data_IF_684346584635
#
_entry.id   IF_684346584635
#
_cell.length_a   1.000
_cell.length_b   1.000
_cell.length_c   1.000
_cell.angle_alpha   90.00
_cell.angle_beta   90.00
_cell.angle_gamma   90.00
#
_symmetry.space_group_name_H-M   'P 1'
#
loop_
_entity.id
_entity.type
_entity.pdbx_description
1 polymer ?
#
# COMPACT_ATOMS: atom_id res chain seq x y z
N UNK A 1 -23.09 -3.92 6.26
CA UNK A 1 -22.93 -3.16 5.49
C UNK A 1 -22.40 -1.74 5.79
N UNK A 2 -22.14 -0.76 5.42
CA UNK A 2 -22.02 0.83 5.79
C UNK A 2 -23.12 1.85 5.25
N UNK A 3 -23.58 1.95 6.07
CA UNK A 3 -24.65 3.57 5.68
C UNK A 3 -23.79 4.45 5.19
N UNK A 4 -23.72 4.79 3.55
CA UNK A 4 -23.22 5.60 2.80
C UNK A 4 -23.65 7.02 3.24
N UNK A 5 -25.03 7.39 3.96
CA UNK A 5 -26.01 8.52 4.03
C UNK A 5 -24.62 9.15 5.71
N UNK A 6 -24.29 8.53 5.99
CA UNK A 6 -23.10 8.92 7.12
C UNK A 6 -21.71 9.68 6.36
N UNK A 7 -21.75 9.52 5.27
CA UNK A 7 -20.98 10.84 4.38
C UNK A 7 -21.84 11.67 3.32
N UNK A 8 -22.94 11.99 3.27
CA UNK A 8 -23.79 13.04 2.79
C UNK A 8 -23.55 14.29 3.47
N UNK A 9 -22.94 15.38 3.28
CA UNK A 9 -22.36 16.27 4.13
C UNK A 9 -24.21 17.22 4.22
N UNK A 10 -24.54 17.15 5.32
CA UNK A 10 -25.68 18.28 5.67
C UNK A 10 -25.09 19.66 6.07
N UNK A 11 -23.83 19.38 6.69
CA UNK A 11 -22.85 21.11 6.79
C UNK A 11 -21.73 21.15 6.83
N UNK A 12 -20.77 19.87 7.21
CA UNK A 12 -19.35 19.36 7.57
C UNK A 12 -19.15 17.77 7.01
N UNK A 13 -17.97 17.45 6.76
CA UNK A 13 -17.74 16.62 5.96
C UNK A 13 -17.91 15.30 7.17
N UNK A 14 -17.62 14.45 7.42
CA UNK A 14 -17.38 13.23 7.90
C UNK A 14 -16.10 12.91 8.73
N UNK A 15 -15.99 13.14 9.68
CA UNK A 15 -14.92 13.13 10.42
C UNK A 15 -13.96 11.37 10.52
N UNK A 16 -13.15 11.15 9.95
CA UNK A 16 -12.23 9.86 10.12
C UNK A 16 -11.34 9.89 11.01
N UNK A 17 -11.30 9.04 11.90
CA UNK A 17 -10.22 8.96 12.57
C UNK A 17 -9.39 7.71 13.09
N UNK A 18 -7.90 7.92 12.16
CA UNK A 18 -7.02 6.48 12.21
C UNK A 18 -6.22 6.14 13.61
N UNK A 19 -6.03 5.28 14.30
CA UNK A 19 -5.13 4.74 15.23
C UNK A 19 -5.17 3.14 15.36
N UNK A 20 -4.09 3.06 15.72
CA UNK A 20 -3.13 1.24 15.73
C UNK A 20 -3.93 0.70 16.81
N UNK A 21 -4.54 -0.07 17.13
CA UNK A 21 -4.84 -1.38 17.81
C UNK A 21 -3.05 -2.05 18.74
N UNK A 22 -3.16 -1.28 19.87
CA UNK A 22 -2.42 -1.45 20.58
C UNK A 22 -1.61 -0.47 20.87
N UNK A 23 -1.65 0.94 20.58
CA UNK A 23 -0.80 1.75 20.93
C UNK A 23 -1.41 2.44 21.86
N UNK A 24 -1.03 3.40 22.35
CA UNK A 24 0.46 3.53 22.89
C UNK A 24 0.52 1.81 23.85
N UNK A 25 -0.22 1.84 24.43
CA UNK A 25 -0.63 0.20 25.27
C UNK A 25 -1.37 -0.29 25.24
N UNK A 26 -1.68 -2.01 25.08
CA UNK A 26 -2.83 -2.54 24.35
C UNK A 26 -4.25 -2.75 25.61
N UNK A 27 -3.82 -2.40 26.71
CA UNK A 27 -4.97 -2.09 27.15
C UNK A 27 -5.70 -0.99 27.01
N UNK A 28 -5.20 -0.08 26.47
CA UNK A 28 -5.30 1.82 26.19
C UNK A 28 -6.79 1.80 25.02
N UNK A 29 -6.46 0.68 24.12
CA UNK A 29 -7.18 0.32 22.60
C UNK A 29 -8.96 0.85 22.92
N UNK A 30 -9.47 0.21 23.55
CA UNK A 30 -10.75 0.27 23.97
C UNK A 30 -11.38 1.63 24.74
N UNK A 31 -10.20 1.93 25.29
CA UNK A 31 -11.03 3.74 26.35
C UNK A 31 -10.53 4.81 24.98
N UNK A 32 -9.78 4.30 24.19
CA UNK A 32 -8.94 5.46 22.93
C UNK A 32 -10.05 5.26 22.05
N UNK A 33 -10.74 4.19 21.75
CA UNK A 33 -11.99 3.76 21.05
C UNK A 33 -13.28 4.71 21.17
N UNK A 34 -13.43 4.84 22.80
CA UNK A 34 -14.33 5.25 23.27
C UNK A 34 -14.52 6.54 23.52
N UNK A 35 -13.05 6.91 23.28
CA UNK A 35 -12.92 8.94 23.67
C UNK A 35 -12.91 9.54 22.26
N UNK A 36 -12.78 8.77 21.20
CA UNK A 36 -12.66 9.24 19.65
C UNK A 36 -14.40 9.52 19.55
N UNK A 37 -14.86 8.43 19.94
CA UNK A 37 -16.18 8.79 19.61
C UNK A 37 -17.10 9.44 20.40
N UNK A 38 -16.89 9.61 21.83
CA UNK A 38 -17.17 10.52 22.75
C UNK A 38 -16.52 12.16 22.38
N UNK A 39 -15.08 12.25 21.61
CA UNK A 39 -15.00 13.53 20.75
C UNK A 39 -15.42 13.61 19.47
N UNK A 40 -16.37 13.45 19.35
CA UNK A 40 -16.91 13.43 18.04
C UNK A 40 -16.73 12.60 16.25
N UNK A 41 -15.93 11.46 16.84
CA UNK A 41 -15.19 10.62 15.62
C UNK A 41 -16.79 10.12 14.69
N UNK A 42 -16.91 9.82 13.47
CA UNK A 42 -17.91 9.80 12.95
C UNK A 42 -17.34 8.47 12.35
N UNK A 43 -16.12 7.82 11.86
CA UNK A 43 -16.05 7.22 11.77
C UNK A 43 -14.61 6.26 12.31
N UNK A 44 -14.06 5.39 13.09
CA UNK A 44 -13.03 4.98 13.35
C UNK A 44 -12.26 3.90 12.42
N UNK A 45 -11.50 4.09 12.10
CA UNK A 45 -10.01 3.17 11.43
C UNK A 45 -9.15 2.35 12.58
N UNK A 46 -9.55 1.64 12.59
CA UNK A 46 -8.42 0.74 13.75
C UNK A 46 -7.40 0.09 12.49
N UNK A 47 -6.09 0.77 13.19
CA UNK A 47 -5.54 -0.07 12.05
C UNK A 47 -4.71 -1.81 12.66
N UNK A 48 -4.77 -2.51 11.84
CA UNK A 48 -4.14 -3.78 12.44
C UNK A 48 -2.47 -3.69 11.99
N UNK A 49 -1.77 -3.79 13.35
CA UNK A 49 -0.25 -3.30 13.15
C UNK A 49 0.42 -4.67 12.59
N UNK A 50 1.49 -4.59 11.63
CA UNK A 50 1.88 -5.53 10.60
C UNK A 50 3.62 -4.92 10.39
N UNK A 51 4.69 -6.02 10.28
CA UNK A 51 5.85 -5.78 10.69
C UNK A 51 6.65 -5.26 9.02
N UNK A 52 5.81 -5.03 8.10
CA UNK A 52 5.93 -4.41 7.25
C UNK A 52 5.50 -3.21 6.67
N UNK A 53 4.74 -2.29 7.30
CA UNK A 53 3.67 -1.63 6.66
C UNK A 53 4.27 -0.44 5.59
N UNK A 54 4.41 -0.85 4.07
CA UNK A 54 5.41 -0.09 2.77
C UNK A 54 4.57 1.15 2.70
N UNK A 55 3.10 1.07 2.86
CA UNK A 55 2.33 2.33 2.21
C UNK A 55 2.40 3.14 3.40
N UNK A 56 2.72 2.96 4.60
CA UNK A 56 2.47 4.33 5.80
C UNK A 56 3.69 4.78 5.92
N UNK A 57 3.72 5.90 6.83
CA UNK A 57 4.76 6.81 7.03
C UNK A 57 5.34 6.45 8.29
N UNK A 58 6.57 7.25 9.35
CA UNK A 58 7.28 6.78 9.98
C UNK A 58 6.35 6.83 11.30
N UNK A 59 5.54 7.64 11.43
CA UNK A 59 4.76 7.33 12.90
C UNK A 59 4.13 6.40 12.81
N UNK A 60 2.95 6.21 12.13
CA UNK A 60 2.05 5.11 12.01
C UNK A 60 3.48 3.61 12.07
N UNK A 61 4.49 3.39 11.03
CA UNK A 61 5.31 1.88 11.18
C UNK A 61 5.81 2.14 12.91
N UNK A 62 6.22 3.18 13.50
CA UNK A 62 6.60 3.25 14.59
C UNK A 62 5.10 2.52 15.69
N UNK A 63 4.33 3.24 15.73
CA UNK A 63 3.29 2.63 16.33
C UNK A 63 2.89 1.35 16.47
N UNK A 64 3.09 0.38 15.27
CA UNK A 64 3.13 -0.83 14.60
C UNK A 64 3.80 -1.66 14.99
N UNK A 65 4.96 -1.33 15.25
CA UNK A 65 6.47 -1.62 15.94
C UNK A 65 5.81 -1.80 17.25
N UNK A 66 5.73 -1.07 17.93
CA UNK A 66 5.52 -0.44 19.65
C UNK A 66 3.90 -1.95 19.75
N UNK A 67 3.01 -1.82 19.04
CA UNK A 67 1.87 -2.59 18.99
C UNK A 67 2.31 -4.35 18.88
N UNK A 68 2.97 -4.69 18.16
CA UNK A 68 3.39 -5.85 17.98
C UNK A 68 4.92 -6.22 18.46
N UNK A 69 5.33 -4.97 19.58
CA UNK A 69 6.14 -5.56 20.88
C UNK A 69 5.17 -6.10 22.21
N UNK A 70 4.47 -5.68 21.96
CA UNK A 70 3.10 -6.08 23.11
C UNK A 70 2.43 -7.47 22.79
N UNK A 71 2.62 -7.89 21.56
CA UNK A 71 1.82 -8.98 21.17
C UNK A 71 0.39 -8.99 20.01
N UNK A 72 0.64 -7.69 20.01
CA UNK A 72 -0.66 -7.07 19.23
C UNK A 72 -0.92 -8.07 18.12
N UNK A 73 -2.00 -9.03 17.47
CA UNK A 73 -1.84 -9.63 16.03
C UNK A 73 -3.42 -9.24 15.84
N UNK A 74 -4.01 -9.54 14.73
CA UNK A 74 -5.49 -9.56 14.15
C UNK A 74 -6.44 -10.25 14.97
N UNK A 75 -6.30 -11.53 15.78
CA UNK A 75 -7.21 -11.54 16.94
C UNK A 75 -7.54 -10.37 17.97
N UNK A 76 -6.44 -9.87 18.28
CA UNK A 76 -6.58 -8.89 19.05
C UNK A 76 -7.13 -8.07 18.84
N UNK A 77 -7.15 -7.18 17.79
CA UNK A 77 -7.94 -6.20 17.37
C UNK A 77 -9.33 -6.82 17.35
N UNK A 78 -9.77 -7.25 16.97
CA UNK A 78 -11.11 -8.39 16.42
C UNK A 78 -11.61 -8.14 18.31
N UNK A 79 -11.05 -8.56 19.29
CA UNK A 79 -10.62 -8.57 20.95
C UNK A 79 -11.48 -7.10 21.14
N UNK A 80 -10.38 -6.33 20.96
CA UNK A 80 -10.90 -4.69 21.06
C UNK A 80 -12.00 -3.94 20.71
N UNK A 81 -12.41 -4.69 19.20
CA UNK A 81 -13.96 -3.96 18.39
C UNK A 81 -14.70 -4.72 19.52
N UNK A 82 -14.80 -5.79 20.27
CA UNK A 82 -15.83 -6.71 20.74
C UNK A 82 -16.11 -6.32 22.02
N UNK A 83 -15.09 -5.55 22.52
CA UNK A 83 -14.77 -4.82 24.20
C UNK A 83 -15.27 -3.80 23.59
N UNK A 84 -14.97 -3.18 22.75
CA UNK A 84 -15.74 -1.31 22.83
C UNK A 84 -17.17 -1.26 22.21
N UNK A 85 -17.47 -2.33 21.36
CA UNK A 85 -19.09 -2.81 21.65
C UNK A 85 -20.15 -2.74 22.69
N UNK A 86 -19.24 -3.75 23.55
CA UNK A 86 -19.86 -3.95 24.77
C UNK A 86 -20.25 -3.02 25.46
N UNK A 87 -19.12 -2.03 25.39
CA UNK A 87 -19.13 -1.08 26.14
C UNK A 87 -19.94 0.23 25.56
N UNK A 88 -20.53 0.53 24.40
CA UNK A 88 -21.20 1.16 23.73
C UNK A 88 -20.71 1.95 22.85
N UNK A 89 -19.77 1.66 22.19
CA UNK A 89 -19.38 1.72 21.19
C UNK A 89 -20.30 1.69 19.55
N UNK A 90 -20.53 2.93 19.13
CA UNK A 90 -21.80 2.90 17.94
C UNK A 90 -21.06 3.16 16.86
N UNK A 91 -20.12 4.18 16.96
CA UNK A 91 -19.66 4.37 15.84
C UNK A 91 -19.04 3.16 14.78
N UNK A 92 -19.29 3.64 13.38
CA UNK A 92 -18.97 2.32 12.24
C UNK A 92 -17.02 2.51 12.27
N UNK A 93 -16.50 0.72 12.67
CA UNK A 93 -15.66 0.23 12.56
C UNK A 93 -14.63 0.23 11.64
N UNK A 94 -14.10 0.44 10.84
CA UNK A 94 -12.63 0.23 9.69
C UNK A 94 -11.73 -0.89 10.07
N UNK A 95 -11.65 -2.03 9.97
CA UNK A 95 -10.56 -2.17 10.02
C UNK A 95 -9.57 -2.22 8.65
N UNK A 96 -8.22 -1.75 9.26
CA UNK A 96 -7.16 -1.14 8.11
C UNK A 96 -5.75 -1.37 7.91
N UNK A 97 -5.08 -2.45 7.14
CA UNK A 97 -3.96 -2.55 7.61
C UNK A 97 -3.73 -3.19 6.19
N UNK A 98 -2.58 -4.67 6.54
CA UNK A 98 -2.51 -5.30 4.92
C UNK A 98 -3.19 -6.72 4.59
N UNK A 99 -2.65 -7.07 3.61
CA UNK A 99 -3.29 -8.26 3.44
C UNK A 99 -3.09 -9.58 4.33
N UNK A 100 -1.45 -9.83 3.76
CA UNK A 100 -0.53 -10.75 5.16
C UNK A 100 -0.95 -11.33 6.53
N UNK A 101 -1.52 -10.53 7.13
CA UNK A 101 -1.96 -11.03 8.50
C UNK A 101 -3.84 -11.61 8.00
N UNK A 102 -4.23 -10.57 6.92
CA UNK A 102 -5.92 -11.65 6.75
C UNK A 102 -5.53 -12.76 6.40
N UNK A 103 -4.59 -12.92 5.52
CA UNK A 103 -4.27 -14.49 5.01
C UNK A 103 -4.20 -15.28 5.45
N UNK A 104 -2.59 -14.93 6.17
CA UNK A 104 -2.46 -16.12 7.56
C UNK A 104 -3.78 -16.29 8.55
N UNK A 105 -4.44 -15.35 8.59
CA UNK A 105 -5.50 -15.50 9.17
C UNK A 105 -6.54 -16.53 8.91
N UNK A 106 -6.61 -16.54 7.76
CA UNK A 106 -7.74 -17.48 6.46
C UNK A 106 -8.57 -16.31 6.09
N UNK A 107 -8.85 -15.78 5.06
CA UNK A 107 -9.52 -14.71 4.63
C UNK A 107 -11.28 -14.73 5.18
N UNK A 108 -12.00 -15.91 4.20
CA UNK A 108 -12.98 -16.32 5.22
C UNK A 108 -13.48 -15.96 6.36
N UNK A 109 -12.52 -16.45 7.33
CA UNK A 109 -12.49 -16.61 8.86
C UNK A 109 -12.24 -15.34 9.30
N UNK A 110 -11.25 -14.44 8.70
CA UNK A 110 -10.81 -12.76 9.33
C UNK A 110 -12.48 -12.16 9.11
N UNK A 111 -13.17 -12.49 7.80
CA UNK A 111 -14.54 -11.46 7.69
C UNK A 111 -15.62 -11.58 8.28
N UNK A 112 -15.65 -13.09 8.64
CA UNK A 112 -16.83 -13.67 9.17
C UNK A 112 -15.90 -13.08 10.76
N UNK A 113 -15.05 -13.16 11.21
CA UNK A 113 -15.11 -12.67 12.98
C UNK A 113 -14.60 -11.44 13.08
N UNK A 114 -14.44 -10.60 12.37
CA UNK A 114 -14.73 -9.08 12.23
C UNK A 114 -15.71 -8.60 12.19
N UNK A 115 -17.43 -9.42 11.54
CA UNK A 115 -18.50 -9.21 11.79
C UNK A 115 -18.91 -9.57 12.73
N UNK A 116 -18.88 -10.69 13.29
CA UNK A 116 -18.97 -11.18 14.69
C UNK A 116 -18.50 -9.84 15.75
N UNK A 117 -17.49 -9.50 15.50
CA UNK A 117 -16.95 -8.82 16.85
C UNK A 117 -17.45 -7.06 16.47
N UNK A 118 -18.19 -6.85 15.32
CA UNK A 118 -18.75 -5.36 15.60
C UNK A 118 -17.86 -4.61 14.28
N UNK A 119 -16.79 -5.02 13.91
CA UNK A 119 -16.65 -3.79 12.28
C UNK A 119 -17.61 -4.05 11.31
N UNK A 120 -17.09 -3.42 10.92
CA UNK A 120 -18.22 -2.80 9.35
C UNK A 120 -17.96 -2.77 7.99
N UNK A 121 -16.44 -2.14 8.45
CA UNK A 121 -15.85 -2.22 6.55
C UNK A 121 -14.09 -2.87 6.88
N UNK A 122 -13.45 -2.90 5.41
CA UNK A 122 -11.89 -3.43 5.33
C UNK A 122 -11.58 -2.23 4.37
N UNK A 123 -9.90 -1.67 4.97
CA UNK A 123 -8.86 -1.07 4.15
C UNK A 123 -7.85 -2.02 4.16
N UNK A 124 -7.56 -2.51 2.49
CA UNK A 124 -6.63 -3.05 2.58
C UNK A 124 -5.55 -2.41 1.51
N UNK A 125 -4.55 -2.16 2.23
CA UNK A 125 -3.89 -1.58 1.47
C UNK A 125 -2.73 -2.12 0.56
N UNK A 126 -2.92 -3.34 0.48
CA UNK A 126 -1.67 -3.71 -1.07
C UNK A 126 -2.37 -4.82 -1.32
N UNK A 127 -3.97 -5.02 -1.08
CA UNK A 127 -4.71 -5.90 -1.83
C UNK A 127 -5.42 -5.09 -2.98
N UNK A 128 -4.88 -5.93 -4.37
CA UNK A 128 -5.53 -5.00 -5.63
C UNK A 128 -6.83 -5.64 -6.08
N UNK A 129 -8.29 -5.13 -6.24
CA UNK A 129 -8.74 -6.00 -6.72
C UNK A 129 -9.24 -6.87 -7.68
N UNK A 130 -8.04 -7.07 -8.55
CA UNK A 130 -7.61 -8.24 -9.58
C UNK A 130 -7.28 -9.21 -8.24
N UNK A 131 -6.70 -9.64 -7.47
CA UNK A 131 -6.46 -10.48 -6.41
C UNK A 131 -7.33 -10.96 -5.40
N UNK A 132 -8.74 -9.72 -5.14
CA UNK A 132 -9.05 -9.94 -3.87
C UNK A 132 -10.52 -10.43 -3.99
N UNK A 133 -10.72 -11.33 -4.99
CA UNK A 133 -11.98 -12.40 -5.24
C UNK A 133 -12.61 -12.64 -4.32
N UNK A 134 -11.54 -14.39 -3.71
CA UNK A 134 -12.15 -14.47 -2.26
C UNK A 134 -12.56 -13.65 -1.03
N UNK A 135 -11.63 -12.20 -0.70
CA UNK A 135 -11.92 -11.80 0.07
C UNK A 135 -13.28 -10.93 -0.20
N UNK A 136 -13.26 -10.42 -1.17
CA UNK A 136 -14.18 -9.77 -1.76
C UNK A 136 -15.45 -10.49 -1.98
N UNK A 137 -15.60 -11.51 -2.05
CA UNK A 137 -16.26 -12.76 -1.68
C UNK A 137 -17.17 -12.95 -0.81
N UNK A 138 -16.21 -13.18 0.34
CA UNK A 138 -16.53 -13.20 1.81
C UNK A 138 -17.34 -11.94 2.82
N UNK A 139 -16.37 -11.15 2.15
CA UNK A 139 -17.14 -9.17 2.63
C UNK A 139 -18.78 -9.24 2.19
N UNK A 140 -18.77 -9.26 1.17
CA UNK A 140 -20.40 -9.70 0.79
C UNK A 140 -21.35 -10.80 0.82
N UNK A 141 -20.96 -11.59 1.44
CA UNK A 141 -21.80 -12.39 2.02
C UNK A 141 -21.95 -12.48 3.80
N UNK A 142 -20.53 -11.91 4.10
CA UNK A 142 -21.28 -11.40 5.53
C UNK A 142 -21.91 -10.18 5.90
N UNK A 143 -21.93 -9.18 4.81
CA UNK A 143 -22.09 -8.07 4.62
C UNK A 143 -21.18 -6.94 5.43
N UNK A 144 -20.18 -7.11 4.76
CA UNK A 144 -18.88 -5.84 5.27
C UNK A 144 -18.76 -5.45 4.12
N UNK A 145 -18.24 -3.93 4.37
CA UNK A 145 -17.66 -3.22 3.18
C UNK A 145 -16.45 -3.35 2.94
N UNK A 146 -15.66 -3.21 1.29
CA UNK A 146 -14.85 -2.92 0.82
C UNK A 146 -14.60 -1.75 0.60
N UNK A 147 -13.55 -0.93 0.98
CA UNK A 147 -13.46 0.52 0.95
C UNK A 147 -11.98 0.72 -0.11
N UNK A 148 -12.15 0.87 -1.01
CA UNK A 148 -10.70 0.50 -2.46
C UNK A 148 -10.20 2.05 -2.34
N UNK A 149 -9.11 1.92 -2.05
CA UNK A 149 -7.81 3.21 -2.27
C UNK A 149 -7.88 3.79 -3.43
N UNK A 150 -7.92 5.18 -3.60
CA UNK A 150 -7.38 5.48 -4.51
C UNK A 150 -6.31 7.00 -4.67
N UNK A 151 -5.40 6.50 -5.46
CA UNK A 151 -3.72 7.47 -5.64
C UNK A 151 -3.79 8.33 -6.36
N UNK A 152 -2.75 9.16 -6.05
CA UNK A 152 -2.94 10.42 -6.94
C UNK A 152 -2.50 10.59 -9.09
N UNK A 153 -1.87 9.21 -8.45
CA UNK A 153 -1.59 8.53 -10.18
C UNK A 153 -2.90 7.80 -10.91
N UNK A 154 -3.29 7.10 -10.04
CA UNK A 154 -4.57 6.22 -10.45
C UNK A 154 -5.55 6.90 -11.44
N UNK A 155 -5.46 6.21 -12.80
CA UNK A 155 -6.26 6.48 -14.21
C UNK A 155 -7.68 6.57 -13.95
N UNK A 156 -8.29 7.43 -14.85
CA UNK A 156 -9.85 7.60 -14.67
C UNK A 156 -10.52 6.09 -15.00
N UNK A 157 -9.66 5.48 -15.75
CA UNK A 157 -10.41 4.19 -15.82
C UNK A 157 -10.45 3.46 -14.72
N UNK A 158 -9.45 3.15 -14.16
CA UNK A 158 -9.08 2.32 -12.87
C UNK A 158 -9.72 3.02 -12.00
N UNK A 159 -10.41 4.35 -11.67
CA UNK A 159 -11.02 5.25 -10.80
C UNK A 159 -12.43 3.98 -11.10
N UNK A 160 -12.91 4.50 -12.64
CA UNK A 160 -14.63 3.86 -12.72
C UNK A 160 -14.56 2.19 -12.35
N UNK A 161 -13.13 1.09 -12.54
CA UNK A 161 -13.03 0.33 -11.93
C UNK A 161 -13.63 -0.18 -10.15
N UNK A 162 -12.22 0.62 -9.50
CA UNK A 162 -12.80 0.83 -8.35
C UNK A 162 -13.58 1.01 -7.70
N UNK A 163 -14.77 2.41 -8.12
CA UNK A 163 -16.12 2.75 -7.83
C UNK A 163 -17.18 1.60 -8.35
N UNK A 164 -16.93 0.98 -8.69
CA UNK A 164 -17.64 -0.29 -8.72
C UNK A 164 -18.03 -1.37 -7.70
N UNK A 165 -16.66 -1.31 -7.29
CA UNK A 165 -16.07 -2.23 -6.24
C UNK A 165 -16.63 -1.55 -4.64
N UNK A 166 -16.88 -0.29 -4.81
CA UNK A 166 -16.87 0.24 -3.53
C UNK A 166 -18.61 0.38 -3.11
N UNK A 167 -19.04 -0.11 -2.08
CA UNK A 167 -20.15 -0.28 -1.73
C UNK A 167 -20.50 1.10 -0.61
N UNK A 168 -19.46 1.22 0.11
CA UNK A 168 -19.57 3.06 1.19
C UNK A 168 -18.83 3.89 0.41
N UNK A 169 -17.53 3.88 0.15
CA UNK A 169 -16.92 4.89 -0.24
C UNK A 169 -15.68 4.84 -0.84
N UNK A 170 -14.80 5.85 -1.46
CA UNK A 170 -13.55 5.41 -1.85
C UNK A 170 -12.54 6.45 -0.30
N UNK A 171 -11.36 5.63 -0.96
CA UNK A 171 -10.25 6.31 0.27
C UNK A 171 -9.41 7.24 -0.65
N UNK A 172 -9.27 8.27 -0.89
CA UNK A 172 -8.84 9.27 -1.91
C UNK A 172 -6.93 9.36 -0.66
N UNK A 173 -6.06 9.04 -0.75
CA UNK A 173 -4.76 9.13 -0.56
C UNK A 173 -4.14 10.40 -1.41
N UNK A 174 -3.89 11.23 -0.53
CA UNK A 174 -3.40 12.55 -1.65
C UNK A 174 -1.61 12.96 -0.72
N UNK A 175 -1.12 13.80 -1.78
CA UNK A 175 -0.07 14.11 -1.85
C UNK A 175 0.24 15.70 -0.64
N UNK A 176 -0.28 15.65 0.45
CA UNK A 176 -0.24 16.85 1.39
C UNK A 176 1.39 16.88 2.11
N UNK A 177 1.98 17.35 1.49
CA UNK A 177 3.41 17.85 1.97
C UNK A 177 4.19 16.76 2.62
N UNK A 178 5.08 15.86 1.91
CA UNK A 178 6.45 15.38 1.93
C UNK A 178 7.67 16.16 2.27
N UNK A 179 7.37 17.66 2.34
CA UNK A 179 8.01 18.73 2.13
C UNK A 179 7.83 19.62 3.02
N UNK A 180 8.05 19.76 3.82
CA UNK A 180 7.91 21.02 5.07
C UNK A 180 6.97 21.97 5.05
N UNK A 181 6.04 22.73 5.71
CA UNK A 181 5.54 23.65 5.97
C UNK A 181 4.78 24.04 4.71
N UNK A 182 3.47 23.22 4.26
CA UNK A 182 2.47 24.27 3.15
C UNK A 182 1.54 24.45 3.16
N UNK A 183 1.40 25.57 3.50
CA UNK A 183 0.13 26.71 4.46
C UNK A 183 -0.88 26.83 3.57
N UNK A 184 -1.45 25.76 3.03
CA UNK A 184 -2.42 25.86 1.68
C UNK A 184 -2.94 24.46 1.74
N UNK A 185 -3.93 23.58 1.68
CA UNK A 185 -4.78 22.57 0.58
C UNK A 185 -3.88 22.65 -0.79
N UNK A 186 -3.17 22.06 -1.52
CA UNK A 186 -2.85 22.55 -2.36
C UNK A 186 -3.78 22.12 -3.79
N UNK A 187 -3.75 23.20 -4.86
CA UNK A 187 -4.05 23.26 -6.00
C UNK A 187 -4.65 21.63 -6.71
N UNK A 188 -3.59 20.85 -6.55
CA UNK A 188 -3.35 19.67 -6.76
C UNK A 188 -4.52 18.51 -5.99
N UNK A 189 -4.76 18.78 -5.25
CA UNK A 189 -5.96 17.92 -4.36
C UNK A 189 -7.74 18.40 -5.07
N UNK A 190 -7.82 19.37 -5.18
CA UNK A 190 -9.03 19.74 -6.22
C UNK A 190 -8.83 19.21 -7.24
N UNK A 191 -7.54 19.36 -8.28
CA UNK A 191 -7.91 18.75 -9.41
C UNK A 191 -7.73 17.43 -9.13
N UNK A 192 -7.46 16.58 -8.14
CA UNK A 192 -7.41 15.39 -7.83
C UNK A 192 -9.00 14.58 -7.57
N UNK A 193 -9.92 15.03 -6.81
CA UNK A 193 -10.83 15.00 -6.55
C UNK A 193 -12.07 15.57 -7.59
N UNK A 194 -11.35 16.54 -8.33
CA UNK A 194 -12.25 17.00 -9.90
C UNK A 194 -12.03 15.54 -10.75
N UNK A 195 -11.11 15.11 -10.66
CA UNK A 195 -10.84 14.36 -11.94
C UNK A 195 -11.52 12.78 -11.34
N UNK A 196 -11.38 12.64 -10.17
CA UNK A 196 -12.33 10.92 -9.55
C UNK A 196 -13.33 11.32 -9.65
N UNK A 197 -13.99 12.69 -9.44
CA UNK A 197 -15.81 12.59 -9.73
C UNK A 197 -16.14 12.89 -11.08
N UNK A 198 -15.47 13.21 -12.31
CA UNK A 198 -15.62 13.51 -13.45
C UNK A 198 -16.40 12.11 -13.92
N UNK A 199 -16.51 10.85 -12.64
CA UNK A 199 -16.71 9.28 -13.17
C UNK A 199 -17.15 8.60 -12.57
N UNK A 200 -17.10 9.09 -11.36
CA UNK A 200 -17.87 8.66 -10.37
C UNK A 200 -18.86 9.85 -9.43
N UNK A 201 -19.87 9.17 -8.50
CA UNK A 201 -20.87 9.86 -7.81
C UNK A 201 -20.62 8.95 -6.02
N UNK A 202 -19.25 7.84 -6.02
CA UNK A 202 -18.99 7.45 -4.71
C UNK A 202 -18.76 8.62 -4.20
N UNK A 203 -18.72 8.24 -2.68
CA UNK A 203 -18.08 9.13 -1.52
C UNK A 203 -16.81 8.98 -1.75
N UNK A 204 -16.31 10.50 -1.35
CA UNK A 204 -14.81 10.28 -1.15
C UNK A 204 -14.23 10.87 -0.06
N UNK A 205 -13.51 9.96 1.04
CA UNK A 205 -12.86 10.19 2.19
C UNK A 205 -11.26 10.83 1.82
N UNK A 206 -10.87 11.81 2.06
CA UNK A 206 -9.61 12.12 2.00
C UNK A 206 -8.28 11.97 2.82
N UNK A 207 -7.72 11.43 3.35
CA UNK A 207 -6.21 11.29 4.51
C UNK A 207 -5.06 11.68 3.00
N UNK A 208 -4.21 11.58 4.60
CA UNK A 208 -2.66 12.22 4.29
C UNK A 208 -2.49 13.56 4.29
N UNK A 209 -2.06 13.95 5.68
CA UNK A 209 -1.35 15.37 6.03
C UNK A 209 -2.22 16.05 6.91
N UNK A 210 -3.54 15.70 6.66
CA UNK A 210 -4.33 16.70 7.81
C UNK A 210 -4.00 16.49 9.22
N UNK A 211 -4.05 17.79 9.66
CA UNK A 211 -3.27 17.73 11.18
C UNK A 211 -3.89 19.17 12.02
N UNK A 212 -4.75 19.82 11.68
CA UNK A 212 -5.81 20.71 12.05
C UNK A 212 -6.94 21.20 11.47
N UNK A 213 -7.54 21.62 12.36
CA UNK A 213 -8.71 22.19 12.12
C UNK A 213 -9.07 22.57 11.01
N UNK A 214 -8.27 23.83 11.02
CA UNK A 214 -8.23 24.85 9.69
C UNK A 214 -8.24 23.51 8.34
N UNK A 215 -7.26 22.71 8.40
CA UNK A 215 -7.07 21.31 7.17
C UNK A 215 -8.59 20.82 7.03
N UNK A 216 -8.74 20.40 8.37
CA UNK A 216 -10.12 19.94 8.30
C UNK A 216 -11.09 20.52 7.63
N UNK A 217 -11.40 21.98 7.71
CA UNK A 217 -12.51 22.39 7.29
C UNK A 217 -12.03 22.74 5.54
N UNK A 218 -11.18 22.96 5.55
CA UNK A 218 -10.62 23.33 3.54
C UNK A 218 -10.97 21.76 2.94
N UNK A 219 -10.72 20.76 3.65
CA UNK A 219 -10.46 19.41 2.88
C UNK A 219 -12.12 19.14 2.64
N UNK A 220 -12.35 19.68 3.53
CA UNK A 220 -13.94 19.07 3.76
C UNK A 220 -14.99 19.79 3.06
N UNK A 221 -14.46 21.09 2.37
CA UNK A 221 -15.07 22.05 1.11
C UNK A 221 -14.85 21.30 0.14
N UNK A 222 -14.20 19.85 -0.03
CA UNK A 222 -13.67 19.60 -0.81
C UNK A 222 -14.50 17.94 -1.41
N UNK A 223 -14.26 17.41 -0.20
CA UNK A 223 -14.49 15.95 -0.30
C UNK A 223 -15.67 15.68 1.19
N UNK A 224 -15.76 14.20 0.92
CA UNK A 224 -17.39 14.24 1.78
C UNK A 224 -16.73 13.29 3.27
N UNK A 225 -15.51 13.08 3.52
CA UNK A 225 -14.96 12.83 4.69
C UNK A 225 -13.53 13.26 4.44
N UNK A 226 -13.16 13.16 5.54
CA UNK A 226 -11.78 13.88 6.28
C UNK A 226 -11.27 13.11 6.99
N UNK A 227 -9.76 12.04 6.50
CA UNK A 227 -9.06 10.97 7.55
C UNK A 227 -7.76 12.23 8.17
N UNK A 228 -8.05 11.85 9.81
CA UNK A 228 -6.67 12.18 10.52
C UNK A 228 -6.29 11.09 11.54
N UNK A 229 -4.93 10.57 10.57
CA UNK A 229 -4.06 9.28 11.51
C UNK A 229 -3.10 9.81 12.04
N UNK A 230 -1.97 9.98 11.74
CA UNK A 230 -0.84 10.72 12.42
C UNK A 230 -0.43 11.42 13.18
N UNK A 231 -1.10 12.39 13.13
CA UNK A 231 -1.36 13.44 13.81
C UNK A 231 -1.91 13.21 15.00
N UNK A 232 -3.31 12.01 15.38
CA UNK A 232 -3.84 11.59 16.46
C UNK A 232 -2.37 10.86 16.85
N UNK A 233 -2.36 9.66 16.54
CA UNK A 233 -1.05 8.81 17.12
C UNK A 233 0.04 10.00 17.84
N UNK A 234 0.72 10.86 17.73
CA UNK A 234 1.54 11.71 17.82
C UNK A 234 0.76 12.25 19.34
N UNK A 235 -0.16 12.73 19.04
CA UNK A 235 -1.29 12.93 20.86
C UNK A 235 -1.39 12.19 21.57
N UNK A 236 -1.55 10.79 21.27
CA UNK A 236 -1.82 9.71 22.04
C UNK A 236 -0.20 9.13 22.85
N UNK A 237 0.44 9.55 21.48
CA UNK A 237 1.92 9.06 22.42
C UNK A 237 2.22 10.33 23.66
N UNK A 238 2.05 11.24 23.64
CA UNK A 238 2.29 12.34 24.67
C UNK A 238 1.52 12.65 25.66
N UNK A 239 0.23 12.01 25.48
CA UNK A 239 -0.75 12.27 26.46
C UNK A 239 -0.32 11.69 27.92
N UNK A 240 0.92 11.04 27.80
CA UNK A 240 1.56 10.03 29.22
C UNK A 240 0.83 8.71 29.19
N UNK A 241 1.68 8.28 30.36
CA UNK A 241 1.38 6.86 30.74
C UNK A 241 -0.35 6.24 31.26
N UNK A 242 -1.12 7.01 31.45
CA UNK A 242 -2.29 6.93 31.86
C UNK A 242 -3.72 6.55 30.78
N UNK A 243 -3.53 4.99 30.85
CA UNK A 243 -5.00 5.32 29.81
C UNK A 243 -6.35 5.86 30.03
N UNK A 244 -6.96 6.89 30.98
CA UNK A 244 -7.73 7.53 31.19
C UNK A 244 -7.63 9.06 30.68
N UNK A 245 -5.75 8.96 30.67
CA UNK A 245 -5.58 10.07 29.97
C UNK A 245 -5.23 10.47 28.81
N UNK A 246 -4.71 9.01 27.89
CA UNK A 246 -4.81 8.86 26.68
C UNK A 246 -6.19 8.48 25.64
N UNK A 247 -6.95 8.45 26.52
CA UNK A 247 -8.62 8.33 26.17
C UNK A 247 -9.15 9.80 25.91
N UNK A 248 -9.41 10.67 27.32
CA UNK A 248 -9.38 11.90 27.40
C UNK A 248 -8.38 12.71 26.34
N UNK A 249 -7.38 12.11 26.04
CA UNK A 249 -6.75 13.12 25.21
C UNK A 249 -6.96 12.68 23.69
N UNK A 250 -7.43 11.41 23.15
CA UNK A 250 -8.31 11.04 21.85
C UNK A 250 -9.81 12.42 21.54
N UNK A 251 -10.15 11.99 22.86
CA UNK A 251 -11.68 12.43 23.02
C UNK A 251 -11.45 14.67 22.51
N UNK A 252 -10.51 14.96 23.58
CA UNK A 252 -10.34 16.67 23.08
C UNK A 252 -9.42 16.88 21.76
N UNK A 253 -8.48 15.63 21.32
CA UNK A 253 -8.23 16.09 19.84
C UNK A 253 -9.95 16.01 18.96
N UNK A 254 -10.50 15.33 18.97
CA UNK A 254 -11.76 15.27 18.29
C UNK A 254 -12.43 16.32 18.61
N UNK A 255 -12.89 16.82 19.00
CA UNK A 255 -13.29 17.94 19.90
C UNK A 255 -13.16 19.15 19.36
N UNK A 256 -11.31 19.37 19.51
CA UNK A 256 -10.41 20.66 18.75
C UNK A 256 -11.10 20.32 17.15
N UNK A 257 -10.94 19.61 16.92
CA UNK A 257 -10.82 19.41 14.55
C UNK A 257 -12.18 19.10 15.07
N UNK A 258 -13.44 18.72 15.37
CA UNK A 258 -14.71 18.80 14.87
C UNK A 258 -15.57 20.23 15.43
N UNK A 259 -14.40 21.12 16.51
CA UNK A 259 -15.33 22.54 16.95
C UNK A 259 -16.54 22.23 18.18
N UNK A 260 -16.66 21.30 18.39
CA UNK A 260 -18.54 20.93 19.47
C UNK A 260 -18.13 21.66 20.34
N UNK A 261 -16.59 21.89 20.84
CA UNK A 261 -17.13 23.04 22.36
C UNK A 261 -17.71 24.36 22.02
N UNK A 262 -17.20 24.76 20.68
CA UNK A 262 -17.21 25.95 20.35
C UNK A 262 -18.61 26.60 19.98
N UNK A 263 -19.52 25.40 20.46
CA UNK A 263 -21.48 25.79 19.71
C UNK A 263 -21.15 25.64 18.45
N UNK A 264 -20.32 24.96 17.89
CA UNK A 264 -20.54 24.19 16.59
C UNK A 264 -21.14 23.11 16.00
N UNK A 265 -22.15 23.15 15.37
CA UNK A 265 -23.48 22.27 14.69
C UNK A 265 -23.85 21.03 15.93
N UNK A 266 -24.82 21.72 16.12
CA UNK A 266 -25.69 20.34 16.54
C UNK A 266 -25.90 19.23 15.43
N UNK A 267 -25.20 18.30 16.12
CA UNK A 267 -25.32 17.22 14.93
C UNK A 267 -26.68 16.12 15.32
N UNK A 268 -27.20 16.47 14.19
CA UNK A 268 -28.64 15.85 14.01
C UNK A 268 -28.35 14.12 13.93
N UNK A 269 -29.14 13.71 15.04
CA UNK A 269 -29.26 12.10 15.48
C UNK A 269 -28.15 11.30 14.88
N UNK A 270 -27.54 10.12 15.22
CA UNK A 270 -26.95 9.40 14.38
C UNK A 270 -27.92 7.73 14.01
N UNK A 271 -27.62 8.10 12.38
CA UNK A 271 -28.68 7.04 12.01
C UNK A 271 -27.78 6.00 12.54
N UNK A 272 -28.90 4.66 12.35
CA UNK A 272 -28.57 3.20 13.01
C UNK A 272 -28.58 2.62 11.62
N UNK A 273 -27.70 1.43 11.56
CA UNK A 273 -27.01 0.45 10.36
C UNK A 273 -28.80 0.27 10.21
N UNK A 274 -29.11 0.39 8.79
CA UNK A 274 -29.92 -0.36 8.54
C UNK A 274 -30.18 -1.03 7.12
N UNK A 275 -30.20 -2.51 6.77
CA UNK A 275 -30.30 -3.09 5.67
C UNK A 275 -30.30 -2.58 4.49
N UNK A 276 -29.49 -2.53 3.72
CA UNK A 276 -29.35 -1.74 2.34
C UNK A 276 -29.37 -2.95 1.32
N UNK A 277 -30.48 -3.32 0.27
CA UNK A 277 -30.30 -4.35 -0.93
C UNK A 277 -28.79 -4.73 -1.33
N UNK A 278 -29.12 -5.98 -1.80
CA UNK A 278 -28.14 -6.34 -2.53
C UNK A 278 -27.46 -5.86 -4.05
N UNK A 279 -26.99 -5.72 -4.23
CA UNK A 279 -26.33 -5.37 -5.54
C UNK A 279 -25.71 -6.27 -6.79
N UNK A 280 -26.24 -6.52 -7.77
CA UNK A 280 -26.29 -7.83 -8.65
C UNK A 280 -24.72 -7.41 -9.03
N UNK A 281 -23.68 -9.00 -9.08
CA UNK A 281 -22.72 -9.39 -9.35
C UNK A 281 -22.11 -8.74 -10.84
N UNK A 282 -21.06 -7.83 -10.73
CA UNK A 282 -20.13 -7.18 -11.90
C UNK A 282 -19.50 -8.58 -12.24
N UNK A 283 -19.76 -8.50 -13.68
CA UNK A 283 -18.55 -9.96 -14.23
C UNK A 283 -16.87 -9.49 -14.73
N UNK A 284 -16.21 -10.35 -14.27
CA UNK A 284 -15.04 -9.86 -14.07
C UNK A 284 -14.53 -9.22 -15.64
N UNK A 285 -13.63 -8.33 -16.10
CA UNK A 285 -12.83 -8.20 -17.08
C UNK A 285 -11.99 -8.90 -17.49
N UNK A 286 -12.26 -9.49 -19.14
CA UNK A 286 -11.03 -10.48 -19.87
C UNK A 286 -9.94 -9.18 -20.38
N UNK A 287 -8.58 -9.54 -19.98
CA UNK A 287 -7.95 -8.73 -20.54
C UNK A 287 -8.05 -8.75 -21.82
N UNK A 288 -7.64 -7.51 -22.26
CA UNK A 288 -7.88 -7.32 -23.68
C UNK A 288 -6.43 -7.80 -24.47
N UNK A 289 -7.05 -8.47 -25.51
CA UNK A 289 -5.52 -9.31 -26.68
C UNK A 289 -4.37 -8.71 -27.19
N UNK A 290 -3.32 -8.59 -26.73
CA UNK A 290 -2.05 -7.99 -27.66
C UNK A 290 -2.19 -8.89 -29.08
N UNK A 291 -2.03 -7.95 -29.97
CA UNK A 291 -2.22 -8.20 -31.51
C UNK A 291 -0.55 -9.00 -31.70
N UNK A 292 -0.52 -10.15 -31.91
CA UNK A 292 0.70 -10.84 -32.37
C UNK A 292 1.47 -9.98 -33.81
N UNK A 293 2.26 -10.40 -33.99
CA UNK A 293 3.35 -10.13 -35.38
C UNK A 293 4.28 -11.48 -34.95
N UNK A 294 4.41 -11.97 -36.37
CA UNK A 294 5.42 -13.45 -36.43
C UNK A 294 7.02 -13.14 -35.77
N UNK A 295 7.72 -13.12 -34.84
CA UNK A 295 9.42 -12.11 -35.26
C UNK A 295 9.96 -13.75 -34.22
N UNK A 296 10.94 -14.07 -35.03
CA UNK A 296 12.27 -14.90 -34.35
C UNK A 296 12.59 -15.07 -32.88
N UNK A 297 12.23 -16.44 -32.49
CA UNK A 297 12.22 -16.77 -31.10
C UNK A 297 12.79 -15.72 -29.91
N UNK A 298 12.63 -15.21 -29.06
CA UNK A 298 13.40 -14.32 -28.14
C UNK A 298 13.60 -15.22 -26.56
N UNK A 299 14.80 -15.37 -26.41
CA UNK A 299 15.40 -15.90 -25.26
C UNK A 299 14.41 -15.94 -23.67
N UNK A 300 13.08 -16.65 -23.42
CA UNK A 300 12.63 -16.35 -22.06
C UNK A 300 10.98 -15.57 -22.33
N UNK A 301 10.92 -15.34 -23.68
CA UNK A 301 8.93 -15.22 -24.07
C UNK A 301 8.67 -16.57 -23.86
N UNK A 302 8.71 -17.23 -23.69
CA UNK A 302 7.81 -18.46 -23.86
C UNK A 302 7.52 -18.43 -21.94
N UNK A 303 8.64 -17.98 -21.23
CA UNK A 303 8.36 -17.95 -19.68
C UNK A 303 6.77 -16.55 -19.51
N UNK A 304 7.33 -15.66 -19.96
CA UNK A 304 6.30 -14.35 -20.22
C UNK A 304 4.74 -14.37 -20.99
N UNK A 305 5.14 -15.13 -21.99
CA UNK A 305 4.15 -15.05 -23.09
C UNK A 305 3.40 -16.94 -23.31
N UNK A 306 2.35 -17.36 -23.53
CA UNK A 306 1.92 -18.63 -23.85
C UNK A 306 2.07 -18.62 -25.50
N UNK A 307 1.60 -19.96 -25.81
CA UNK A 307 2.02 -20.36 -27.37
C UNK A 307 1.22 -19.70 -28.17
N UNK A 308 -0.16 -19.03 -27.51
CA UNK A 308 -0.86 -17.91 -28.68
C UNK A 308 -0.05 -16.73 -28.42
N UNK A 309 0.86 -16.48 -27.85
CA UNK A 309 1.53 -14.40 -27.81
C UNK A 309 0.71 -14.23 -26.62
N UNK A 310 -0.21 -14.45 -25.47
CA UNK A 310 -0.94 -14.31 -24.79
C UNK A 310 0.11 -14.12 -23.36
N UNK A 311 -0.04 -12.71 -22.57
CA UNK A 311 0.79 -12.83 -21.47
C UNK A 311 0.19 -13.84 -20.15
N UNK A 312 1.43 -14.55 -19.73
CA UNK A 312 0.64 -15.74 -19.06
C UNK A 312 0.13 -15.31 -17.44
N UNK A 313 -0.35 -15.71 -17.24
CA UNK A 313 -1.40 -14.92 -15.79
C UNK A 313 -0.14 -15.45 -14.62
N UNK A 314 0.24 -13.99 -13.96
CA UNK A 314 1.38 -14.41 -13.07
C UNK A 314 0.74 -15.35 -11.91
N UNK A 315 0.47 -15.94 -12.18
CA UNK A 315 0.06 -17.57 -10.77
C UNK A 315 0.37 -18.44 -11.41
N UNK A 316 1.49 -19.62 -10.52
CA UNK A 316 1.42 -20.94 -10.68
C UNK A 316 0.57 -21.89 -10.11
N UNK A 317 -0.83 -22.20 -10.53
CA UNK A 317 -1.94 -22.57 -9.65
C UNK A 317 -2.27 -21.68 -8.52
N UNK A 318 -2.48 -21.84 -7.10
CA UNK A 318 -2.98 -21.07 -6.40
C UNK A 318 -1.79 -20.42 -5.67
N UNK A 319 -0.62 -20.14 -5.90
CA UNK A 319 0.84 -19.33 -6.04
C UNK A 319 0.57 -18.31 -6.79
N UNK A 320 1.54 -17.07 -6.78
CA UNK A 320 1.66 -16.16 -7.33
C UNK A 320 0.90 -15.01 -7.14
N UNK A 321 0.54 -13.78 -8.02
CA UNK A 321 -0.18 -12.68 -7.82
C UNK A 321 0.29 -11.32 -7.87
N UNK A 322 -0.25 -10.00 -8.07
CA UNK A 322 0.36 -9.47 -7.94
C UNK A 322 -0.22 -8.10 -6.77
N UNK A 323 0.34 -8.67 -5.86
CA UNK A 323 -0.05 -7.65 -4.54
C UNK A 323 0.57 -6.17 -4.64
N UNK A 324 0.36 -5.50 -4.39
CA UNK A 324 1.11 -3.83 -4.66
C UNK A 324 0.15 -2.46 -4.18
N UNK A 325 0.63 -1.71 -3.09
CA UNK A 325 -0.41 -0.86 -3.00
C UNK A 325 -0.86 -0.09 -4.36
N UNK A 326 -2.29 0.30 -4.37
CA UNK A 326 -2.55 1.37 -5.81
C UNK A 326 -2.04 2.26 -5.81
N UNK A 327 -1.49 3.16 -5.01
CA UNK A 327 0.00 4.05 -5.32
C UNK A 327 0.93 3.84 -6.33
N UNK A 328 1.51 2.08 -6.44
CA UNK A 328 2.27 1.55 -7.43
C UNK A 328 1.73 0.94 -8.65
N UNK A 329 0.36 0.65 -8.78
CA UNK A 329 -0.44 -0.05 -9.73
C UNK A 329 0.01 0.59 -10.68
N UNK A 330 -0.24 1.63 -11.39
CA UNK A 330 -0.28 2.05 -12.70
C UNK A 330 1.68 2.08 -13.45
N UNK A 331 2.00 2.26 -12.20
CA UNK A 331 3.25 1.90 -12.56
C UNK A 331 4.23 0.26 -12.86
N UNK A 332 3.45 -0.19 -12.41
CA UNK A 332 3.71 -1.52 -12.44
C UNK A 332 3.47 -1.62 -14.22
N UNK A 333 1.88 -1.38 -14.24
CA UNK A 333 1.54 -1.28 -15.58
C UNK A 333 2.36 -1.09 -16.70
N UNK A 334 2.60 0.44 -16.39
CA UNK A 334 3.75 1.22 -17.17
C UNK A 334 5.05 0.27 -17.17
N UNK A 335 5.41 -0.71 -16.41
CA UNK A 335 6.72 -1.58 -16.38
C UNK A 335 6.64 -2.74 -17.11
N UNK A 336 5.77 -3.28 -17.01
CA UNK A 336 5.28 -4.40 -17.51
C UNK A 336 4.87 -3.87 -19.09
N UNK A 337 3.80 -3.35 -19.98
CA UNK A 337 4.13 -2.59 -21.10
C UNK A 337 5.55 -2.55 -21.98
N UNK A 338 5.74 -1.52 -21.17
CA UNK A 338 7.84 -1.09 -21.85
C UNK A 338 8.48 -2.69 -21.54
N UNK A 339 8.06 -3.51 -20.67
CA UNK A 339 9.31 -4.78 -20.78
C UNK A 339 8.55 -5.72 -21.47
N UNK A 340 7.39 -6.06 -22.08
CA UNK A 340 6.80 -7.00 -23.06
C UNK A 340 7.55 -6.21 -24.34
N UNK A 341 7.08 -4.68 -24.61
CA UNK A 341 8.02 -4.40 -25.55
C UNK A 341 9.67 -4.34 -26.08
N UNK A 342 9.96 -4.25 -24.91
CA UNK A 342 11.80 -4.20 -25.06
C UNK A 342 12.17 -5.72 -25.51
N UNK A 343 11.50 -6.78 -25.03
CA UNK A 343 11.18 -8.13 -24.98
C UNK A 343 11.58 -8.36 -26.65
N UNK A 344 10.65 -8.13 -27.48
CA UNK A 344 10.84 -8.16 -28.68
C UNK A 344 11.08 -6.98 -29.42
N UNK A 345 12.28 -6.51 -29.00
CA UNK A 345 12.79 -5.20 -29.66
C UNK A 345 14.18 -5.98 -29.81
N UNK A 346 14.54 -6.37 -31.25
CA UNK A 346 15.81 -6.55 -31.62
C UNK A 346 16.80 -5.47 -31.33
N UNK A 347 16.94 -4.21 -31.51
CA UNK A 347 17.27 -2.82 -31.25
C UNK A 347 17.32 -2.99 -29.31
N UNK A 348 16.95 -3.35 -28.72
CA UNK A 348 17.09 -3.20 -26.91
C UNK A 348 18.26 -4.49 -27.09
N UNK A 349 17.81 -5.52 -27.08
CA UNK A 349 18.77 -6.49 -27.14
C UNK A 349 20.38 -6.76 -27.94
N UNK A 350 20.32 -5.61 -28.69
CA UNK A 350 21.34 -4.94 -29.25
C UNK A 350 22.46 -4.08 -28.60
N UNK A 351 21.79 -3.19 -27.63
CA UNK A 351 21.79 -1.83 -27.06
C UNK A 351 22.73 -2.87 -25.94
N UNK A 352 21.77 -4.18 -25.50
CA UNK A 352 22.24 -4.86 -24.30
C UNK A 352 23.73 -5.18 -24.21
N UNK A 353 23.21 -5.79 -25.78
CA UNK A 353 24.45 -7.00 -26.01
C UNK A 353 26.05 -5.88 -25.73
N UNK A 354 25.90 -4.89 -27.02
CA UNK A 354 26.90 -3.67 -26.70
C UNK A 354 27.35 -3.54 -25.12
N UNK A 355 26.57 -3.66 -24.42
CA UNK A 355 27.74 -3.64 -22.67
C UNK A 355 28.37 -4.46 -22.28
N UNK A 356 27.76 -5.64 -23.10
CA UNK A 356 28.77 -7.37 -22.37
C UNK A 356 30.67 -6.86 -22.08
N UNK A 357 31.45 -6.06 -22.86
CA UNK A 357 32.46 -5.65 -22.65
C UNK A 357 32.39 -4.93 -21.21
N UNK A 358 31.55 -4.23 -21.28
CA UNK A 358 31.76 -3.24 -19.68
C UNK A 358 31.44 -4.08 -18.67
N UNK A 359 30.23 -4.76 -18.54
CA UNK A 359 29.78 -5.64 -17.70
C UNK A 359 30.89 -6.99 -17.17
N UNK A 360 31.95 -7.11 -18.23
CA UNK A 360 32.67 -8.31 -18.27
C UNK A 360 31.94 -9.90 -18.35
N UNK A 361 31.00 -9.58 -19.71
CA UNK A 361 30.43 -10.70 -20.36
C UNK A 361 30.98 -11.32 -21.61
N UNK A 362 31.13 -12.66 -22.08
CA UNK A 362 30.35 -13.44 -21.17
C UNK A 362 31.39 -14.05 -19.95
N UNK A 363 31.09 -14.34 -18.54
CA UNK A 363 31.93 -14.27 -17.31
C UNK A 363 33.04 -16.14 -17.44
N UNK A 364 34.06 -15.75 -16.97
CA UNK A 364 34.68 -16.89 -16.99
C UNK A 364 34.36 -17.96 -16.35
N UNK A 365 34.49 -19.38 -16.95
CA UNK A 365 34.14 -20.57 -16.22
C UNK A 365 35.77 -21.08 -15.99
N UNK A 366 36.17 -20.94 -14.75
CA UNK A 366 37.74 -21.61 -14.21
C UNK A 366 37.37 -22.93 -13.77
N UNK A 367 37.83 -23.56 -14.04
CA UNK A 367 38.25 -24.86 -13.83
C UNK A 367 39.24 -24.89 -12.40
N UNK A 368 38.62 -25.64 -11.10
CA UNK A 368 39.06 -25.12 -10.03
C UNK A 368 39.80 -26.48 -9.19
N UNK A 369 41.48 -26.94 -10.16
CA UNK A 369 41.57 -28.09 -9.83
C UNK A 369 42.50 -28.80 -8.18
N UNK A 370 42.49 -27.71 -7.55
CA UNK A 370 42.97 -28.24 -6.11
C UNK A 370 41.06 -28.26 -5.20
N UNK A 371 40.49 -27.74 -5.86
CA UNK A 371 38.85 -27.87 -5.29
C UNK A 371 38.57 -29.45 -5.41
N UNK A 372 38.68 -29.81 -6.93
CA UNK A 372 38.48 -30.65 -7.16
C UNK A 372 39.10 -32.43 -7.02
N UNK A 373 40.26 -31.95 -6.81
CA UNK A 373 41.23 -33.02 -5.99
C UNK A 373 40.59 -33.04 -4.47
N UNK A 374 40.45 -32.21 -3.50
CA UNK A 374 39.57 -31.71 -2.66
C UNK A 374 38.33 -32.63 -2.34
N UNK A 375 37.83 -32.19 -3.17
CA UNK A 375 36.04 -32.94 -3.32
C UNK A 375 36.46 -34.22 -3.72
N UNK A 376 37.43 -35.26 -4.20
CA UNK A 376 37.71 -36.71 -4.42
C UNK A 376 36.68 -37.13 -5.51
N UNK A 377 35.96 -36.45 -6.25
CA UNK A 377 34.83 -36.93 -6.98
C UNK A 377 34.82 -36.16 -8.06
N UNK A 378 33.19 -35.12 -8.21
CA UNK A 378 33.43 -34.46 -8.99
C UNK A 378 34.12 -33.24 -9.92
N UNK A 379 34.39 -33.06 -11.02
CA UNK A 379 35.22 -31.74 -11.22
C UNK A 379 34.68 -30.45 -10.75
N UNK A 380 35.51 -29.36 -10.67
CA UNK A 380 34.93 -28.51 -9.79
C UNK A 380 34.92 -27.17 -10.77
N UNK A 381 33.72 -26.71 -11.30
CA UNK A 381 34.28 -25.59 -12.04
C UNK A 381 33.52 -24.00 -11.29
N UNK A 382 34.04 -23.03 -11.55
CA UNK A 382 33.43 -21.81 -10.67
C UNK A 382 33.29 -20.62 -12.08
N UNK A 383 32.23 -20.61 -12.21
CA UNK A 383 31.10 -19.56 -13.23
C UNK A 383 31.70 -18.33 -12.18
N UNK A 384 33.08 -17.41 -13.06
CA UNK A 384 33.40 -16.22 -12.17
C UNK A 384 32.84 -14.76 -12.47
N UNK A 385 31.21 -15.25 -11.57
CA UNK A 385 30.54 -13.52 -11.46
C UNK A 385 31.44 -12.45 -10.56
N UNK A 386 32.01 -13.05 -9.71
CA UNK A 386 32.96 -11.91 -9.00
C UNK A 386 33.87 -11.15 -10.04
N UNK A 387 34.43 -11.53 -11.37
CA UNK A 387 35.06 -10.69 -12.22
C UNK A 387 34.39 -9.96 -13.05
N UNK A 388 32.67 -9.61 -12.85
CA UNK A 388 32.16 -8.54 -13.60
C UNK A 388 32.35 -7.47 -12.86
N UNK A 389 31.90 -6.66 -13.53
CA UNK A 389 32.14 -4.55 -13.04
C UNK A 389 31.34 -4.61 -11.96
N UNK A 390 31.66 -4.14 -11.20
CA UNK A 390 31.43 -4.17 -9.86
C UNK A 390 31.88 -5.18 -8.72
N UNK A 391 32.51 -5.97 -9.26
CA UNK A 391 32.58 -7.33 -8.16
C UNK A 391 31.43 -8.33 -8.03
N UNK A 392 30.00 -8.68 -9.05
CA UNK A 392 29.13 -8.98 -8.65
C UNK A 392 27.84 -9.42 -9.95
N UNK A 393 27.83 -10.03 -9.75
CA UNK A 393 26.21 -10.61 -10.70
C UNK A 393 25.40 -9.69 -10.96
N UNK A 394 25.30 -8.76 -9.87
CA UNK A 394 24.24 -7.38 -9.90
C UNK A 394 24.63 -6.42 -11.12
N UNK A 395 24.96 -6.63 -11.67
CA UNK A 395 25.50 -5.53 -13.14
C UNK A 395 24.79 -5.89 -14.01
N UNK A 396 24.42 -7.42 -14.21
CA UNK A 396 23.69 -7.38 -15.18
C UNK A 396 22.77 -7.48 -15.56
N UNK A 397 21.85 -7.48 -14.36
CA UNK A 397 20.52 -6.86 -14.60
C UNK A 397 19.93 -5.20 -14.00
N UNK A 398 21.12 -4.87 -13.78
CA UNK A 398 21.06 -3.14 -12.91
C UNK A 398 21.50 -2.56 -14.83
N UNK A 399 22.15 -2.76 -15.21
CA UNK A 399 21.95 -2.46 -17.14
C UNK A 399 20.86 -2.61 -17.83
N UNK A 400 20.60 -4.39 -17.89
CA UNK A 400 18.97 -4.60 -18.55
C UNK A 400 17.73 -3.58 -18.17
N UNK A 401 18.25 -3.14 -16.33
CA UNK A 401 17.35 -2.35 -15.95
C UNK A 401 17.17 -0.77 -16.08
N UNK A 402 18.06 -0.14 -16.24
CA UNK A 402 18.52 1.20 -16.20
C UNK A 402 18.17 1.21 -17.66
N UNK A 403 18.39 0.50 -18.91
CA UNK A 403 17.98 0.20 -20.03
C UNK A 403 16.97 0.41 -20.39
N UNK A 404 15.82 -0.36 -19.69
CA UNK A 404 14.25 -0.25 -19.33
C UNK A 404 13.89 1.20 -19.05
N UNK A 405 14.27 1.51 -18.19
CA UNK A 405 13.86 2.86 -17.48
C UNK A 405 14.41 3.68 -18.19
N UNK A 406 15.38 4.07 -18.95
CA UNK A 406 15.41 5.50 -20.23
C UNK A 406 14.35 5.21 -21.08
N UNK A 407 14.06 4.36 -21.88
CA UNK A 407 13.18 3.75 -22.66
C UNK A 407 11.85 4.30 -21.91
N UNK A 408 11.53 4.42 -20.97
CA UNK A 408 10.26 4.56 -20.18
C UNK A 408 10.68 6.58 -19.83
N UNK A 409 11.34 7.33 -20.56
CA UNK A 409 12.39 8.62 -20.50
C UNK A 409 12.25 9.35 -18.92
N UNK A 410 12.51 7.55 -17.67
CA UNK A 410 12.81 8.19 -16.35
C UNK A 410 14.26 8.79 -16.35
N UNK A 411 14.45 9.39 -15.59
CA UNK A 411 15.44 10.27 -15.15
C UNK A 411 16.20 10.32 -13.95
N UNK A 412 15.61 9.78 -12.70
CA UNK A 412 15.52 9.67 -11.46
C UNK A 412 15.84 8.16 -11.27
N UNK A 413 16.58 7.84 -11.26
CA UNK A 413 16.72 5.99 -10.17
C UNK A 413 16.65 5.93 -9.25
N UNK A 414 15.89 4.91 -8.09
CA UNK A 414 16.24 4.81 -7.13
C UNK A 414 16.41 2.81 -7.10
N UNK A 415 17.28 2.65 -5.83
CA UNK A 415 17.57 1.30 -5.78
C UNK A 415 17.43 1.24 -4.21
N UNK A 416 17.15 -0.17 -3.81
CA UNK A 416 17.62 -0.58 -2.54
C UNK A 416 18.03 -1.62 -2.74
N UNK A 417 18.98 -1.44 -1.54
CA UNK A 417 20.17 -2.74 -1.17
C UNK A 417 20.66 -2.87 0.21
N UNK A 418 20.67 -4.45 0.70
CA UNK A 418 20.70 -5.33 1.33
C UNK A 418 21.89 -5.06 1.53
N UNK A 419 22.76 -6.10 1.26
CA UNK A 419 24.61 -6.04 1.62
C UNK A 419 25.53 -4.83 0.69
N UNK A 420 24.69 -4.35 -0.28
CA UNK A 420 26.05 -2.87 -0.92
C UNK A 420 25.34 -3.08 -2.41
N UNK A 421 25.65 -4.60 -2.72
CA UNK A 421 25.94 -4.88 -4.21
C UNK A 421 25.07 -4.39 -5.05
N UNK A 422 24.33 -4.59 -5.42
CA UNK A 422 22.89 -4.19 -6.06
C UNK A 422 23.05 -2.51 -5.84
N UNK A 423 22.79 -1.67 -4.95
CA UNK A 423 23.48 -0.07 -4.86
C UNK A 423 24.45 -0.05 -5.83
N UNK A 424 25.84 -0.49 -5.29
CA UNK A 424 26.83 -0.11 -5.85
C UNK A 424 26.77 -0.23 -7.75
N UNK A 425 26.19 -1.22 -8.27
CA UNK A 425 26.19 -1.91 -9.61
C UNK A 425 25.44 -0.91 -9.63
N UNK A 426 23.53 -0.66 -9.36
CA UNK A 426 22.78 0.59 -10.11
C UNK A 426 23.59 1.84 -10.46
N UNK A 427 24.19 2.41 -9.03
CA UNK A 427 24.86 3.89 -8.85
C UNK A 427 25.65 3.67 -9.98
N UNK A 428 27.02 2.39 -10.20
CA UNK A 428 27.62 2.59 -11.10
C UNK A 428 26.97 2.77 -12.73
N UNK A 429 25.79 1.88 -12.81
CA UNK A 429 25.33 2.52 -14.60
C UNK A 429 24.49 3.81 -14.05
N UNK A 430 23.97 4.24 -12.97
CA UNK A 430 23.37 5.50 -13.48
C UNK A 430 24.52 6.21 -13.51
N UNK A 431 25.25 6.45 -13.11
CA UNK A 431 26.62 7.58 -13.62
C UNK A 431 26.91 7.05 -14.84
N UNK A 432 26.91 5.71 -15.88
CA UNK A 432 27.57 5.32 -16.87
C UNK A 432 26.04 6.04 -17.73
N UNK A 433 25.25 6.35 -17.51
CA UNK A 433 24.61 7.41 -18.66
C UNK A 433 23.47 8.55 -17.91
N UNK A 434 24.56 8.88 -17.51
CA UNK A 434 24.38 10.13 -16.64
C UNK A 434 22.68 10.32 -15.93
N UNK A 435 22.37 9.69 -15.25
CA UNK A 435 21.12 9.51 -14.86
C UNK A 435 21.37 9.99 -13.31
N UNK A 436 20.73 10.24 -12.37
CA UNK A 436 20.22 10.74 -11.10
C UNK A 436 19.92 9.14 -10.55
N UNK A 437 20.84 8.88 -8.74
CA UNK A 437 20.86 7.58 -8.50
C UNK A 437 20.41 8.03 -7.00
N UNK A 438 19.34 7.59 -6.23
CA UNK A 438 19.47 7.24 -4.94
C UNK A 438 19.46 5.98 -4.68
N UNK A 439 20.14 5.55 -3.36
CA UNK A 439 20.46 4.03 -3.09
C UNK A 439 19.88 4.42 -1.90
N UNK A 440 18.85 3.19 -1.56
CA UNK A 440 18.27 3.21 0.29
C UNK A 440 18.86 1.90 1.17
N UNK A 441 19.54 2.08 2.05
CA UNK A 441 20.10 0.96 3.02
C UNK A 441 19.29 0.81 4.04
N UNK A 442 18.64 -0.41 5.00
CA UNK A 442 18.36 -0.50 5.64
C UNK A 442 18.98 -0.14 6.89
N UNK A 443 19.00 0.31 7.82
CA UNK A 443 20.34 0.86 9.19
C UNK A 443 20.36 -0.66 9.74
N UNK A 444 19.69 -1.82 9.92
CA UNK A 444 19.86 -2.81 10.33
C UNK A 444 21.01 -3.87 9.85
N UNK A 445 21.32 -3.27 8.42
CA UNK A 445 21.99 -3.90 7.43
C UNK A 445 23.70 -3.48 7.50
N UNK A 446 23.48 -2.00 7.96
CA UNK A 446 24.63 -1.10 8.17
C UNK A 446 26.17 -1.90 8.65
N UNK A 447 25.67 -2.38 10.19
CA UNK A 447 25.75 -2.86 11.37
C UNK A 447 26.20 -4.53 11.09
N UNK A 448 25.76 -5.17 10.31
CA UNK A 448 25.86 -6.44 9.88
C UNK A 448 26.70 -7.16 9.12
N UNK A 449 26.67 -6.35 8.13
CA UNK A 449 28.26 -6.48 6.90
C UNK A 449 29.25 -6.32 7.80
N UNK A 450 30.13 -7.36 7.48
CA UNK A 450 31.52 -7.06 7.60
C UNK A 450 32.26 -5.70 6.85
N UNK A 451 32.56 -5.44 7.85
CA UNK A 451 33.68 -4.42 7.18
C UNK A 451 34.61 -4.91 6.26
N UNK A 452 35.04 -4.64 5.12
CA UNK A 452 35.94 -5.36 4.27
C UNK A 452 37.32 -4.68 4.81
#
# INVERSE_FOLDING_TARGET
MFDPALLTPQNQAAFVTFVTAGFPSKEDTVDILLGLQAGGADIIELGVPFSDPQADGPVIQESDKIALEQGVDYGACLEYVRQARARGLTAPVVLMGYYNPLLAYGEERAVREARAAGANAFIVVDLPPEEAETFLGACREEGMSFIPLVAPMTGQERVRHLSKLADSFMYVVSKMGTTGAASSVSSTLGDQLARIRAVTDVPLAVGFGVSTRDHFVEVGELADAVVIGSKLITELKNAGADTAARAAAAQRFCEAITGVREGGIERKKRLRLSDAPARDSVPTPKADAVVTDERTPVPGLDAVVDEKGEVRPPRFGRFGGQYVPEALYECHVELERAYLTALRDPEFWREFESHYEYIGRPSELYHAPRLTEHAGGAQIWLKREDLNHTGSHKINNAVGQVLLARRLGKTRIIAETGAGQHGVATATVCARFGLECVIYMGACLLYTSPSP
#
